data_IF_339396574091
#
_entry.id   IF_339396574091
#
_cell.length_a   1.000
_cell.length_b   1.000
_cell.length_c   1.000
_cell.angle_alpha   90.00
_cell.angle_beta   90.00
_cell.angle_gamma   90.00
#
_symmetry.space_group_name_H-M   'P 1'
#
loop_
_entity.id
_entity.type
_entity.pdbx_description
1 polymer ?
#
# COMPACT_ATOMS: atom_id res chain seq x y z
N UNK A 1 -22.99 42.73 -56.21
CA UNK A 1 -22.70 43.83 -56.19
C UNK A 1 -24.00 43.81 -54.72
N UNK A 2 -23.46 43.75 -53.64
CA UNK A 2 -22.65 45.34 -52.71
C UNK A 2 -21.39 44.61 -52.10
N UNK A 3 -20.23 45.07 -52.47
CA UNK A 3 -19.24 45.19 -51.45
C UNK A 3 -19.21 46.71 -51.07
N UNK A 4 -18.64 46.56 -49.94
CA UNK A 4 -18.72 48.44 -49.21
C UNK A 4 -19.74 49.23 -48.73
N UNK A 5 -19.16 49.87 -48.01
CA UNK A 5 -19.85 50.97 -46.93
C UNK A 5 -19.90 50.23 -45.78
N UNK A 6 -19.41 50.44 -44.56
CA UNK A 6 -18.39 51.35 -44.35
C UNK A 6 -17.19 50.75 -43.55
N UNK A 7 -16.23 50.55 -43.72
CA UNK A 7 -15.35 51.06 -42.40
C UNK A 7 -14.99 52.56 -42.38
N UNK A 8 -14.46 52.68 -41.07
CA UNK A 8 -14.13 54.50 -40.53
C UNK A 8 -15.34 54.76 -39.92
N UNK A 9 -15.57 54.92 -38.49
CA UNK A 9 -14.74 55.61 -37.57
C UNK A 9 -14.68 54.89 -35.83
N UNK A 10 -13.89 55.51 -35.07
CA UNK A 10 -13.21 55.23 -33.96
C UNK A 10 -12.36 53.56 -34.13
N UNK A 11 -11.22 53.87 -34.58
CA UNK A 11 -9.88 53.90 -33.59
C UNK A 11 -9.85 54.20 -32.14
N UNK A 12 -10.23 54.03 -31.32
CA UNK A 12 -9.68 54.84 -30.05
C UNK A 12 -9.44 53.21 -28.61
N UNK A 13 -8.40 53.26 -28.19
CA UNK A 13 -8.38 52.62 -26.65
C UNK A 13 -7.91 51.31 -26.82
N UNK A 14 -7.06 50.51 -27.28
CA UNK A 14 -6.42 49.98 -26.73
C UNK A 14 -6.78 49.41 -25.40
N UNK A 15 -7.21 47.46 -25.32
CA UNK A 15 -7.14 47.36 -24.48
C UNK A 15 -7.05 45.77 -24.11
N UNK A 16 -6.06 45.19 -24.93
CA UNK A 16 -5.60 43.77 -25.33
C UNK A 16 -5.42 42.93 -24.60
N UNK A 17 -5.73 43.12 -22.78
CA UNK A 17 -6.16 42.39 -22.16
C UNK A 17 -7.86 41.68 -22.12
N UNK A 18 -8.29 42.53 -23.15
CA UNK A 18 -9.81 42.03 -22.93
C UNK A 18 -10.58 41.07 -23.50
N UNK A 19 -10.07 40.61 -24.80
CA UNK A 19 -10.08 39.90 -25.55
C UNK A 19 -9.89 38.29 -25.17
N UNK A 20 -8.77 38.32 -24.08
CA UNK A 20 -8.41 36.98 -23.71
C UNK A 20 -9.44 36.91 -22.89
N UNK A 21 -10.45 37.63 -22.23
CA UNK A 21 -11.16 37.77 -21.27
C UNK A 21 -12.63 37.15 -22.11
N UNK A 22 -13.03 37.44 -23.22
CA UNK A 22 -14.25 37.60 -23.85
C UNK A 22 -13.94 35.63 -24.32
N UNK A 23 -12.89 35.33 -25.45
CA UNK A 23 -12.70 34.36 -25.10
C UNK A 23 -12.99 32.89 -24.40
N UNK A 24 -12.43 33.63 -22.71
CA UNK A 24 -13.24 32.65 -21.95
C UNK A 24 -14.94 32.43 -21.54
N UNK A 25 -15.83 33.50 -21.71
CA UNK A 25 -16.91 33.73 -21.46
C UNK A 25 -17.78 33.59 -22.49
N UNK A 26 -17.47 32.80 -23.52
CA UNK A 26 -18.43 31.92 -24.48
C UNK A 26 -18.91 30.85 -24.83
N UNK A 27 -17.51 29.87 -24.73
CA UNK A 27 -17.70 28.63 -24.53
C UNK A 27 -17.12 28.03 -22.78
N UNK A 28 -18.16 28.29 -22.03
CA UNK A 28 -17.98 26.94 -20.11
C UNK A 28 -17.88 26.13 -20.95
N UNK A 29 -16.99 25.54 -20.83
CA UNK A 29 -17.09 24.16 -20.87
C UNK A 29 -17.29 23.30 -19.59
N UNK A 30 -18.01 22.70 -19.20
CA UNK A 30 -18.01 21.90 -18.16
C UNK A 30 -17.01 20.85 -17.69
N UNK A 31 -15.99 21.29 -17.82
CA UNK A 31 -15.01 20.39 -17.25
C UNK A 31 -14.63 19.94 -16.15
N UNK A 32 -13.90 19.00 -15.27
CA UNK A 32 -14.17 18.85 -14.06
C UNK A 32 -12.02 19.02 -14.68
N UNK A 33 -11.38 20.16 -13.02
CA UNK A 33 -10.64 20.35 -13.04
C UNK A 33 -9.66 19.53 -11.91
N UNK A 34 -10.58 18.99 -11.17
CA UNK A 34 -9.86 18.42 -9.69
C UNK A 34 -8.53 16.91 -10.30
N UNK A 35 -8.62 16.33 -11.21
CA UNK A 35 -7.25 16.01 -11.24
C UNK A 35 -6.05 16.49 -12.32
N UNK A 36 -6.29 17.91 -12.86
CA UNK A 36 -5.65 18.56 -14.35
C UNK A 36 -3.91 18.77 -13.03
N UNK A 37 -3.79 18.21 -12.29
CA UNK A 37 -2.59 18.16 -11.36
C UNK A 37 -2.22 16.89 -11.70
N UNK A 38 -1.13 16.45 -12.10
CA UNK A 38 -0.64 14.87 -11.82
C UNK A 38 0.30 14.84 -10.96
N UNK A 39 -0.10 14.00 -9.63
CA UNK A 39 1.16 13.64 -8.28
C UNK A 39 2.26 12.93 -9.19
N UNK A 40 3.27 13.38 -7.86
CA UNK A 40 4.48 12.42 -7.90
C UNK A 40 5.42 13.25 -8.38
N UNK A 41 6.51 13.13 -8.48
CA UNK A 41 7.93 13.50 -8.95
C UNK A 41 8.59 13.34 -10.10
N UNK A 42 8.75 14.71 -10.85
CA UNK A 42 9.25 14.57 -12.27
C UNK A 42 11.06 14.79 -12.05
N UNK A 43 11.25 15.25 -11.21
CA UNK A 43 12.78 15.82 -11.55
C UNK A 43 13.52 15.51 -9.45
N UNK A 44 14.60 15.61 -9.98
CA UNK A 44 15.37 15.36 -8.62
C UNK A 44 15.80 16.66 -7.35
N UNK A 45 14.96 16.50 -6.26
CA UNK A 45 14.96 17.64 -5.79
C UNK A 45 16.54 17.68 -5.29
N UNK A 46 17.26 17.10 -4.80
CA UNK A 46 18.29 16.60 -4.14
C UNK A 46 19.55 17.58 -4.84
N UNK A 47 20.38 18.31 -4.14
CA UNK A 47 21.90 18.88 -4.69
C UNK A 47 22.94 18.30 -4.90
N UNK A 48 22.85 17.22 -4.28
CA UNK A 48 24.14 16.22 -4.63
C UNK A 48 24.33 15.72 -6.28
N UNK A 49 25.73 16.40 -6.84
CA UNK A 49 25.92 15.77 -8.33
C UNK A 49 26.06 14.67 -8.82
N UNK A 50 26.47 14.04 -7.75
CA UNK A 50 26.96 12.43 -8.64
C UNK A 50 24.85 11.81 -8.36
N UNK A 51 24.47 12.16 -7.52
CA UNK A 51 22.84 11.29 -8.01
C UNK A 51 22.12 12.27 -9.23
N UNK A 52 22.47 13.63 -9.47
CA UNK A 52 21.94 14.10 -10.27
C UNK A 52 22.85 13.81 -12.23
N UNK A 53 23.64 13.08 -11.77
CA UNK A 53 24.46 12.47 -12.96
C UNK A 53 23.53 10.85 -13.16
N UNK A 54 23.59 9.83 -12.15
CA UNK A 54 22.83 8.49 -12.12
C UNK A 54 21.60 9.15 -12.80
N UNK A 55 20.82 10.00 -12.23
CA UNK A 55 19.12 10.39 -12.70
C UNK A 55 19.38 10.38 -13.99
N UNK A 56 20.33 11.88 -14.85
CA UNK A 56 20.44 11.57 -16.33
C UNK A 56 20.90 10.81 -17.24
N UNK A 57 21.73 9.75 -16.65
CA UNK A 57 22.36 8.25 -17.18
C UNK A 57 20.67 7.32 -17.86
N UNK A 58 19.99 7.54 -16.21
CA UNK A 58 19.15 6.20 -16.38
C UNK A 58 17.95 7.34 -16.96
N UNK A 59 17.49 8.82 -16.84
CA UNK A 59 16.59 9.00 -17.88
C UNK A 59 16.86 9.32 -19.59
N UNK A 60 17.97 8.94 -20.01
CA UNK A 60 18.60 8.73 -21.36
C UNK A 60 18.07 6.71 -21.65
N UNK A 61 18.62 6.01 -20.39
CA UNK A 61 18.46 4.68 -20.87
C UNK A 61 16.80 4.34 -20.88
N UNK A 62 16.15 4.80 -20.05
CA UNK A 62 14.78 4.57 -20.23
C UNK A 62 14.26 5.08 -21.22
N UNK A 63 14.52 6.47 -22.04
CA UNK A 63 13.93 6.98 -23.44
C UNK A 63 14.37 6.24 -24.36
N UNK A 64 15.77 5.76 -24.45
CA UNK A 64 16.36 5.00 -25.45
C UNK A 64 16.34 2.95 -25.58
N UNK A 65 15.93 2.25 -24.63
CA UNK A 65 15.86 0.76 -24.36
C UNK A 65 14.85 0.59 -24.15
N UNK A 66 13.65 1.04 -23.59
CA UNK A 66 12.35 1.27 -23.42
C UNK A 66 11.91 0.13 -22.38
N UNK A 67 13.48 -0.26 -21.69
CA UNK A 67 13.04 -1.20 -20.95
C UNK A 67 12.24 -0.67 -19.67
N UNK A 68 11.34 -1.41 -18.80
CA UNK A 68 10.75 -1.35 -17.77
C UNK A 68 11.41 -1.03 -16.48
N UNK A 69 12.31 -1.79 -16.37
CA UNK A 69 13.48 -1.85 -15.20
C UNK A 69 14.10 -0.35 -15.14
N UNK A 70 14.48 -0.19 -15.86
CA UNK A 70 15.29 1.58 -16.30
C UNK A 70 14.09 2.96 -15.98
N UNK A 71 12.65 2.82 -16.04
CA UNK A 71 11.87 3.33 -15.87
C UNK A 71 11.31 3.46 -14.35
N UNK A 72 11.70 1.83 -13.67
CA UNK A 72 11.14 1.72 -12.48
C UNK A 72 12.23 2.43 -11.38
N UNK A 73 13.45 1.88 -12.02
CA UNK A 73 15.17 2.91 -11.55
C UNK A 73 14.85 4.02 -11.15
N UNK A 74 14.39 5.03 -12.79
CA UNK A 74 14.75 6.49 -12.05
C UNK A 74 13.71 6.56 -11.62
N UNK A 75 12.23 6.46 -11.98
CA UNK A 75 11.41 6.27 -10.62
C UNK A 75 11.77 6.46 -8.77
N UNK A 76 12.38 5.34 -8.62
CA UNK A 76 12.95 5.37 -7.45
C UNK A 76 14.19 6.23 -7.03
N UNK A 77 15.22 6.70 -7.91
CA UNK A 77 15.91 7.49 -7.97
C UNK A 77 15.66 8.56 -7.35
N UNK A 78 14.61 9.53 -8.16
CA UNK A 78 13.85 10.87 -8.16
C UNK A 78 13.48 10.90 -6.74
N UNK A 79 12.50 9.68 -6.31
CA UNK A 79 12.11 9.35 -4.73
C UNK A 79 12.99 10.18 -3.94
N UNK A 80 12.10 10.85 -2.92
CA UNK A 80 12.51 11.00 -1.09
C UNK A 80 13.13 9.84 -0.96
N UNK A 81 14.22 10.39 0.67
CA UNK A 81 14.95 9.95 0.88
C UNK A 81 14.37 8.74 2.00
N UNK A 82 13.12 9.42 2.39
CA UNK A 82 12.11 8.52 3.09
C UNK A 82 11.83 7.18 2.56
N UNK A 83 11.50 6.68 1.06
CA UNK A 83 10.84 5.95 0.48
C UNK A 83 12.48 5.34 -0.20
N UNK A 84 13.28 5.60 -0.28
CA UNK A 84 15.17 5.02 -0.24
C UNK A 84 15.52 4.33 0.82
N UNK A 85 14.63 3.61 1.88
CA UNK A 85 15.01 3.06 2.93
C UNK A 85 15.98 1.92 2.97
N UNK A 86 16.59 2.33 4.09
CA UNK A 86 18.15 0.90 4.01
C UNK A 86 17.03 -0.65 4.16
N UNK A 87 18.24 -0.77 3.78
CA UNK A 87 17.90 -2.61 3.09
C UNK A 87 19.21 -3.60 4.08
N UNK A 88 18.95 -4.35 5.38
CA UNK A 88 19.82 -5.40 5.95
C UNK A 88 19.97 -6.16 4.95
N UNK A 89 21.62 -6.98 5.76
CA UNK A 89 22.12 -8.18 4.46
C UNK A 89 21.14 -9.14 4.87
N UNK A 90 20.66 -9.57 5.73
CA UNK A 90 19.89 -10.80 5.77
C UNK A 90 18.37 -10.54 5.26
N UNK A 91 18.01 -9.78 4.64
CA UNK A 91 17.00 -9.69 4.12
C UNK A 91 17.14 -9.71 2.34
N UNK A 92 18.81 -9.34 2.16
CA UNK A 92 19.12 -9.41 0.64
C UNK A 92 18.99 -11.12 0.38
N UNK A 93 19.74 -11.60 1.47
CA UNK A 93 19.83 -13.48 1.26
C UNK A 93 18.81 -14.03 1.60
N UNK A 94 18.09 -13.83 2.47
CA UNK A 94 16.76 -14.45 2.48
C UNK A 94 15.95 -14.47 0.96
N UNK A 95 15.92 -13.17 0.43
CA UNK A 95 14.92 -12.90 -0.44
C UNK A 95 15.73 -13.94 -1.84
N UNK A 96 16.93 -13.93 -1.98
CA UNK A 96 17.79 -14.87 -3.29
C UNK A 96 18.26 -16.12 -2.86
N UNK A 97 17.88 -16.92 -1.65
CA UNK A 97 17.66 -18.28 -1.81
C UNK A 97 17.19 -19.23 -2.25
N UNK A 98 16.46 -18.91 -3.23
CA UNK A 98 15.44 -19.48 -3.82
C UNK A 98 15.69 -19.36 -5.47
N UNK A 99 14.41 -19.12 -6.28
CA UNK A 99 14.15 -18.82 -7.44
C UNK A 99 15.10 -17.50 -8.55
N UNK A 100 16.24 -16.98 -7.95
CA UNK A 100 17.50 -16.21 -7.78
C UNK A 100 18.46 -16.07 -7.91
N UNK A 101 19.38 -17.37 -7.60
CA UNK A 101 20.52 -17.59 -7.73
C UNK A 101 21.22 -17.23 -9.20
N UNK A 102 21.77 -16.34 -8.75
CA UNK A 102 23.08 -15.85 -9.63
C UNK A 102 22.53 -14.84 -10.33
N UNK A 103 21.34 -13.99 -9.71
CA UNK A 103 21.02 -12.58 -9.73
C UNK A 103 21.28 -11.66 -9.55
N UNK A 104 21.64 -10.60 -10.18
CA UNK A 104 22.46 -9.29 -9.28
C UNK A 104 20.83 -8.32 -8.54
N UNK A 105 21.17 -8.32 -7.50
CA UNK A 105 20.24 -7.81 -6.42
C UNK A 105 20.74 -6.20 -6.80
N UNK A 106 19.25 -5.46 -7.16
CA UNK A 106 19.26 -3.83 -7.40
C UNK A 106 18.86 -3.32 -6.19
N UNK A 107 19.18 -2.46 -5.37
CA UNK A 107 19.02 -1.58 -4.60
C UNK A 107 18.66 -0.08 -4.22
N UNK A 108 18.02 0.68 -4.57
CA UNK A 108 17.53 1.82 -5.15
C UNK A 108 17.67 2.47 -3.48
N UNK A 109 18.89 2.70 -2.78
CA UNK A 109 18.83 2.75 -1.13
C UNK A 109 19.97 2.27 -0.54
N UNK A 110 20.56 2.61 0.84
CA UNK A 110 21.54 2.40 1.87
C UNK A 110 21.02 0.76 1.77
N UNK A 111 22.64 -0.19 1.74
CA UNK A 111 22.76 -1.38 2.46
C UNK A 111 23.20 -1.73 3.85
N UNK A 112 22.66 -1.98 4.34
CA UNK A 112 23.24 -1.65 6.07
C UNK A 112 23.21 -3.50 6.67
N UNK A 113 24.61 -3.35 7.61
CA UNK A 113 24.87 -4.73 8.02
C UNK A 113 23.93 -5.22 8.64
N UNK A 114 23.60 -6.75 9.29
CA UNK A 114 22.90 -7.35 10.40
C UNK A 114 23.79 -8.09 10.64
N UNK A 115 24.66 -8.27 11.69
CA UNK A 115 25.08 -9.18 12.63
C UNK A 115 24.84 -10.36 12.73
N UNK A 116 23.60 -10.32 13.00
CA UNK A 116 22.69 -11.71 13.46
C UNK A 116 22.66 -12.80 12.09
N UNK A 117 22.80 -12.48 10.68
CA UNK A 117 23.38 -13.36 9.59
C UNK A 117 24.61 -13.97 10.20
N UNK A 118 25.09 -14.59 10.42
CA UNK A 118 26.45 -15.28 10.69
C UNK A 118 27.36 -15.43 9.52
N UNK A 119 26.83 -16.66 8.44
CA UNK A 119 27.23 -16.70 6.98
C UNK A 119 26.91 -16.04 6.09
N UNK A 120 27.49 -15.26 5.45
CA UNK A 120 27.08 -14.21 4.11
C UNK A 120 26.62 -15.41 3.00
N UNK A 121 26.19 -15.85 2.26
CA UNK A 121 25.94 -16.30 0.96
C UNK A 121 26.77 -15.27 -0.04
N UNK A 122 27.07 -16.15 -1.22
CA UNK A 122 27.66 -15.30 -2.24
C UNK A 122 26.79 -14.72 -3.19
N UNK A 123 26.95 -13.19 -2.93
CA UNK A 123 26.14 -12.05 -3.23
C UNK A 123 26.72 -11.38 -4.30
N UNK A 124 26.00 -10.87 -5.25
CA UNK A 124 26.39 -9.59 -6.39
C UNK A 124 25.24 -8.87 -6.09
N UNK A 125 25.61 -7.77 -5.22
CA UNK A 125 24.92 -6.59 -4.98
C UNK A 125 25.18 -5.35 -5.72
N UNK A 126 24.02 -4.95 -6.37
CA UNK A 126 23.98 -3.05 -6.78
C UNK A 126 23.44 -2.02 -5.48
N UNK A 127 23.80 -0.90 -5.56
CA UNK A 127 23.09 -0.44 -4.65
C UNK A 127 23.99 1.54 -4.32
N UNK A 128 23.07 1.90 -3.58
CA UNK A 128 23.52 4.10 -3.99
C UNK A 128 24.57 3.87 -2.51
N UNK A 129 24.71 3.09 -1.83
CA UNK A 129 25.64 3.05 -1.04
C UNK A 129 25.66 1.40 0.22
N UNK A 130 26.70 1.54 0.53
CA UNK A 130 27.21 0.02 1.36
C UNK A 130 27.75 0.74 2.46
N UNK A 131 27.38 0.28 3.78
CA UNK A 131 28.18 0.30 4.79
C UNK A 131 29.59 -0.30 4.90
N UNK A 132 30.79 -0.25 5.29
CA UNK A 132 31.94 -0.56 5.08
C UNK A 132 32.58 -1.82 5.63
N UNK A 133 31.22 -2.30 6.73
CA UNK A 133 30.89 -3.48 7.36
C UNK A 133 30.05 -4.33 6.17
N UNK A 134 29.60 -4.29 5.30
CA UNK A 134 28.53 -4.79 4.48
C UNK A 134 29.45 -5.32 3.38
N UNK A 135 30.66 -4.56 2.70
CA UNK A 135 31.38 -4.44 1.63
C UNK A 135 32.89 -5.19 2.15
N UNK A 136 33.04 -5.44 3.06
CA UNK A 136 33.99 -6.45 3.93
C UNK A 136 33.46 -8.02 3.85
N UNK A 137 32.25 -8.04 4.66
CA UNK A 137 31.29 -9.39 4.93
C UNK A 137 31.10 -9.77 3.19
N UNK A 138 30.61 -9.13 2.18
CA UNK A 138 30.61 -9.54 0.97
C UNK A 138 31.34 -10.01 -0.19
N UNK A 139 32.31 -9.28 -0.04
CA UNK A 139 33.68 -9.54 -0.45
C UNK A 139 34.66 -11.16 0.25
N UNK A 140 34.10 -10.82 1.13
CA UNK A 140 34.64 -11.89 2.34
C UNK A 140 34.11 -13.59 1.82
N UNK A 141 33.31 -13.21 1.24
CA UNK A 141 31.87 -14.32 0.82
C UNK A 141 32.23 -14.47 -0.66
N UNK A 142 33.54 -13.76 -1.16
CA UNK A 142 33.35 -13.77 -2.62
C UNK A 142 32.18 -13.30 -3.37
N UNK A 143 31.33 -12.60 -2.88
CA UNK A 143 30.53 -11.56 -3.33
C UNK A 143 30.75 -10.22 -4.41
N UNK A 144 30.32 -9.40 -5.32
CA UNK A 144 30.71 -8.50 -5.64
C UNK A 144 29.77 -6.88 -5.17
N UNK A 145 30.24 -6.20 -5.02
CA UNK A 145 29.33 -4.65 -4.66
C UNK A 145 29.18 -3.81 -5.79
N UNK A 146 28.57 -3.60 -6.35
CA UNK A 146 28.40 -2.79 -7.73
C UNK A 146 27.77 -1.46 -7.32
N UNK A 147 28.43 -0.75 -8.25
CA UNK A 147 27.19 0.78 -8.02
C UNK A 147 26.64 0.89 -9.38
N UNK A 148 25.66 1.85 -9.91
CA UNK A 148 24.53 1.79 -10.52
C UNK A 148 25.44 2.05 -11.97
N UNK A 149 26.18 3.11 -11.96
CA UNK A 149 26.88 3.38 -13.23
C UNK A 149 27.35 1.97 -13.80
N UNK A 150 28.20 1.10 -12.89
CA UNK A 150 28.79 -0.25 -13.41
C UNK A 150 27.31 -1.14 -13.95
N UNK A 151 26.36 -1.13 -13.10
CA UNK A 151 25.24 -2.08 -13.66
C UNK A 151 24.61 -1.54 -14.71
N UNK A 152 24.77 -0.62 -15.05
CA UNK A 152 24.16 0.23 -16.13
C UNK A 152 25.21 -0.18 -17.45
N UNK A 153 26.73 -0.41 -17.35
CA UNK A 153 27.47 -0.72 -18.27
C UNK A 153 27.14 -2.26 -18.47
N UNK A 154 27.21 -3.02 -17.59
CA UNK A 154 27.02 -4.48 -17.58
C UNK A 154 25.65 -5.54 -17.89
N UNK A 155 24.66 -4.40 -17.63
CA UNK A 155 23.11 -4.98 -17.95
C UNK A 155 22.33 -3.65 -18.29
N UNK A 156 22.62 -2.94 -19.43
CA UNK A 156 21.66 -1.68 -19.90
C UNK A 156 20.25 -2.01 -19.71
N UNK A 157 19.90 -3.04 -19.88
CA UNK A 157 18.03 -3.13 -19.93
C UNK A 157 17.79 -4.21 -18.77
N UNK A 158 18.62 -4.55 -17.79
CA UNK A 158 18.28 -4.51 -16.42
C UNK A 158 17.84 -6.40 -16.43
N UNK A 159 18.43 -7.30 -17.39
CA UNK A 159 18.43 -8.62 -17.53
C UNK A 159 18.73 -9.35 -16.45
N UNK A 160 18.40 -10.29 -15.68
CA UNK A 160 19.09 -11.16 -14.40
C UNK A 160 19.37 -10.27 -13.67
N UNK A 161 18.62 -8.86 -13.10
CA UNK A 161 18.37 -8.34 -11.96
C UNK A 161 17.07 -8.35 -11.50
N UNK A 162 17.47 -8.18 -9.76
CA UNK A 162 15.75 -9.03 -8.80
C UNK A 162 15.78 -7.13 -8.07
N UNK A 163 15.34 -6.44 -8.47
CA UNK A 163 15.46 -5.22 -7.83
C UNK A 163 14.53 -5.06 -6.64
N UNK A 164 14.95 -4.89 -5.31
CA UNK A 164 14.54 -4.83 -4.01
C UNK A 164 13.98 -3.46 -3.56
N UNK A 165 13.28 -3.47 -2.68
CA UNK A 165 12.94 -2.25 -1.67
C UNK A 165 13.13 -2.51 -0.43
N UNK A 166 13.33 -1.64 0.42
CA UNK A 166 12.79 -1.80 1.75
C UNK A 166 11.42 -1.36 2.29
N UNK A 167 11.65 -1.80 3.92
CA UNK A 167 10.82 -1.76 4.34
C UNK A 167 10.19 -0.10 4.94
N UNK A 168 9.25 0.15 3.53
CA UNK A 168 9.03 1.72 3.81
C UNK A 168 7.94 1.88 5.65
N UNK A 169 7.37 1.10 5.53
CA UNK A 169 6.22 1.40 6.88
C UNK A 169 6.83 1.06 8.52
N UNK A 170 8.15 0.34 8.26
CA UNK A 170 8.80 -0.06 9.72
C UNK A 170 9.18 1.07 10.57
N UNK A 171 9.28 2.18 10.11
CA UNK A 171 9.31 3.80 10.71
C UNK A 171 8.00 3.87 11.86
N UNK A 172 8.72 4.47 12.99
CA UNK A 172 7.84 5.33 13.96
C UNK A 172 6.97 5.95 13.53
N UNK A 173 7.00 6.78 12.72
CA UNK A 173 5.54 7.78 12.28
C UNK A 173 4.56 6.88 11.59
N UNK A 174 4.75 5.80 10.68
CA UNK A 174 3.69 5.09 10.50
C UNK A 174 3.29 4.61 11.69
N UNK A 175 3.53 3.96 13.03
CA UNK A 175 2.51 3.57 13.75
C UNK A 175 1.89 5.03 15.02
N UNK A 176 2.03 6.17 14.24
CA UNK A 176 0.98 7.49 14.85
C UNK A 176 -0.05 7.46 13.70
N UNK A 177 -0.07 6.83 12.33
CA UNK A 177 -1.04 6.73 11.58
C UNK A 177 -1.94 5.79 11.37
N UNK A 178 -3.15 6.58 11.22
CA UNK A 178 -4.37 5.23 11.30
C UNK A 178 -5.66 6.01 12.00
N UNK A 179 -6.54 5.18 12.70
CA UNK A 179 -7.14 5.43 13.35
C UNK A 179 -6.76 6.30 14.30
N UNK A 180 -7.68 7.07 15.50
CA UNK A 180 -7.29 7.55 15.92
C UNK A 180 -7.13 6.79 17.31
N UNK A 181 -6.45 7.41 17.78
CA UNK A 181 -5.71 6.42 19.26
C UNK A 181 -6.92 6.59 20.55
N UNK A 182 -7.01 5.37 20.84
CA UNK A 182 -8.51 5.37 21.93
C UNK A 182 -9.99 5.09 20.89
N UNK A 183 -9.56 4.68 19.79
CA UNK A 183 -11.22 4.14 19.08
C UNK A 183 -11.14 2.93 18.97
N UNK A 184 -12.40 1.94 18.96
CA UNK A 184 -12.40 0.79 19.59
C UNK A 184 -11.96 -0.18 18.05
N UNK A 185 -10.52 -1.34 18.22
CA UNK A 185 -9.98 -1.84 17.01
C UNK A 185 -8.61 -1.08 16.61
N UNK A 186 -8.59 0.25 17.53
CA UNK A 186 -6.98 0.80 16.98
C UNK A 186 -6.26 0.40 17.21
N UNK A 187 -4.95 0.75 16.76
CA UNK A 187 -3.62 0.29 17.35
C UNK A 187 -2.75 1.05 17.50
N UNK A 188 -3.40 2.10 16.79
CA UNK A 188 -2.19 3.79 16.76
C UNK A 188 -1.76 4.24 17.91
N UNK A 189 -0.48 4.05 18.12
CA UNK A 189 0.59 4.83 19.31
C UNK A 189 -0.01 5.91 19.79
N UNK A 190 0.00 6.63 20.83
CA UNK A 190 -0.44 7.14 21.32
C UNK A 190 1.08 8.40 21.22
N UNK A 191 0.95 9.60 20.67
CA UNK A 191 1.83 10.83 21.07
C UNK A 191 2.25 11.44 22.39
N UNK A 192 2.85 10.48 22.86
CA UNK A 192 3.17 10.41 24.49
C UNK A 192 5.15 11.30 24.29
N UNK A 193 5.20 11.76 25.08
CA UNK A 193 6.53 12.83 25.08
C UNK A 193 7.19 11.23 25.85
N UNK A 194 6.67 11.20 27.11
CA UNK A 194 7.80 9.68 27.86
C UNK A 194 6.76 8.78 28.31
N UNK A 195 7.21 7.56 28.48
CA UNK A 195 6.58 6.54 28.47
C UNK A 195 7.01 5.73 29.95
N UNK A 196 5.55 5.59 30.68
CA UNK A 196 5.72 5.15 31.62
C UNK A 196 3.75 4.98 32.21
N UNK A 197 3.87 4.53 33.75
CA UNK A 197 2.42 4.19 33.97
C UNK A 197 1.72 5.36 34.21
N UNK A 198 2.31 5.82 34.53
CA UNK A 198 1.24 7.52 34.29
C UNK A 198 0.99 8.58 33.41
N UNK A 199 1.35 8.16 31.83
CA UNK A 199 1.50 8.72 31.14
C UNK A 199 0.28 7.90 29.96
N UNK A 200 -0.83 8.71 29.83
CA UNK A 200 -1.51 7.90 28.56
C UNK A 200 -1.85 6.43 28.91
N UNK A 201 -1.96 5.95 30.44
CA UNK A 201 -2.18 4.21 30.54
C UNK A 201 -3.52 4.83 31.38
N UNK A 202 -4.14 5.29 31.89
CA UNK A 202 -5.52 5.38 33.02
C UNK A 202 -6.74 4.88 32.54
N UNK A 203 -7.84 5.81 32.15
CA UNK A 203 -8.84 5.15 31.69
C UNK A 203 -9.56 5.26 30.84
N UNK A 204 -8.60 5.60 29.30
CA UNK A 204 -8.93 4.95 28.33
C UNK A 204 -8.06 3.89 27.78
N UNK A 205 -7.07 3.42 27.87
CA UNK A 205 -6.42 2.51 27.65
C UNK A 205 -6.63 1.16 28.55
N UNK A 206 -6.63 1.30 30.11
CA UNK A 206 -6.73 0.76 31.31
C UNK A 206 -7.87 -0.27 30.75
N UNK A 207 -7.26 -2.43 30.89
CA UNK A 207 -8.25 -2.81 30.86
C UNK A 207 -9.90 -3.02 31.63
N UNK A 208 -9.67 -1.77 32.78
CA UNK A 208 -10.83 -1.11 33.38
C UNK A 208 -12.19 -0.81 32.76
N UNK A 209 -12.65 -1.24 31.81
CA UNK A 209 -14.17 -1.50 32.10
C UNK A 209 -14.91 -0.35 32.20
N UNK A 210 -14.76 0.92 32.18
CA UNK A 210 -15.53 2.21 32.41
C UNK A 210 -16.29 2.45 31.25
N UNK A 211 -15.94 2.35 29.88
CA UNK A 211 -16.49 2.46 28.77
C UNK A 211 -16.61 1.63 27.81
N UNK A 212 -16.30 0.62 27.98
CA UNK A 212 -16.75 -0.65 27.06
C UNK A 212 -18.24 -1.01 27.58
N UNK A 213 -18.81 -1.09 28.81
CA UNK A 213 -19.70 -1.63 29.00
C UNK A 213 -20.51 0.05 29.12
N UNK A 214 -20.52 1.04 28.80
CA UNK A 214 -21.52 2.27 28.97
C UNK A 214 -22.00 2.11 27.40
N UNK A 215 -21.12 1.46 26.23
CA UNK A 215 -21.74 1.49 25.22
C UNK A 215 -22.63 0.04 24.95
N UNK A 216 -22.47 -1.39 25.71
CA UNK A 216 -23.66 -2.04 25.73
C UNK A 216 -24.55 -1.97 26.37
N UNK A 217 -24.92 -1.53 27.31
CA UNK A 217 -25.89 -0.81 28.30
C UNK A 217 -27.05 -0.03 26.86
N UNK A 218 -26.45 0.73 26.57
CA UNK A 218 -26.83 2.00 25.45
C UNK A 218 -27.55 1.30 24.05
N UNK A 219 -26.90 -0.08 24.23
CA UNK A 219 -27.72 -0.47 22.63
C UNK A 219 -29.13 -1.30 22.95
N UNK A 220 -28.83 -2.09 24.61
CA UNK A 220 -29.85 -3.03 24.79
C UNK A 220 -31.38 -2.18 25.14
N UNK A 221 -30.51 -0.90 25.82
CA UNK A 221 -31.81 0.30 26.15
C UNK A 221 -32.67 1.13 25.09
N UNK A 222 -32.08 1.15 24.06
CA UNK A 222 -32.57 1.33 22.66
C UNK A 222 -33.26 0.00 21.75
N UNK A 223 -33.11 -1.11 22.39
CA UNK A 223 -33.71 -2.65 21.35
C UNK A 223 -34.98 -3.01 22.81
N UNK A 224 -35.06 -2.42 23.88
CA UNK A 224 -36.29 -2.12 24.73
C UNK A 224 -37.03 -1.03 24.02
N UNK A 225 -36.61 -0.04 24.47
CA UNK A 225 -37.28 1.06 23.37
C UNK A 225 -38.38 0.79 22.02
N UNK A 226 -37.49 0.17 21.66
CA UNK A 226 -38.23 -0.36 20.37
C UNK A 226 -39.32 -1.24 20.57
N UNK A 227 -38.80 -2.20 20.87
CA UNK A 227 -40.10 -3.53 21.55
C UNK A 227 -41.35 -2.54 22.17
N UNK A 228 -40.75 -2.10 22.86
CA UNK A 228 -42.07 -1.00 23.68
C UNK A 228 -43.01 -0.05 22.85
N UNK A 229 -42.60 -0.03 21.52
CA UNK A 229 -43.42 0.87 21.07
C UNK A 229 -44.24 -0.18 19.64
N UNK A 230 -44.27 -1.17 19.70
CA UNK A 230 -45.25 -2.28 18.63
C UNK A 230 -46.13 -3.10 19.78
N UNK A 231 -47.58 -2.89 19.81
CA UNK A 231 -48.37 -3.62 20.44
C UNK A 231 -48.60 -4.75 19.29
N UNK A 232 -48.16 -6.07 19.67
CA UNK A 232 -48.51 -7.41 19.14
C UNK A 232 -49.78 -7.54 20.35
N UNK A 233 -51.38 -7.65 19.14
CA UNK A 233 -52.40 -7.42 20.30
C UNK A 233 -52.37 -9.43 19.75
N UNK A 234 -52.54 -10.05 20.47
CA UNK A 234 -52.31 -11.73 20.17
C UNK A 234 -53.83 -12.38 20.52
N UNK A 235 -54.87 -12.20 19.54
CA UNK A 235 -56.01 -12.99 19.71
C UNK A 235 -55.88 -13.93 19.01
N UNK A 236 -56.01 -15.79 19.96
CA UNK A 236 -56.41 -16.66 19.82
C UNK A 236 -56.41 -17.65 21.17
N UNK A 237 -57.98 -17.63 21.15
CA UNK A 237 -58.32 -18.67 22.47
C UNK A 237 -57.54 -20.08 22.47
N UNK A 238 -57.77 -21.14 23.82
CA UNK A 238 -57.91 -22.35 24.36
C UNK A 238 -58.58 -23.41 23.03
N UNK A 239 -58.31 -24.33 22.67
CA UNK A 239 -58.95 -25.89 22.56
C UNK A 239 -58.04 -26.61 22.57
N UNK A 240 -58.01 -27.73 23.95
CA UNK A 240 -57.14 -28.76 24.22
C UNK A 240 -56.82 -29.70 23.53
N UNK A 241 -56.24 -31.13 24.25
CA UNK A 241 -56.18 -32.35 24.15
C UNK A 241 -55.05 -32.92 23.14
N UNK A 242 -54.09 -33.53 23.31
CA UNK A 242 -53.41 -34.91 24.23
C UNK A 242 -52.87 -35.57 23.41
N UNK A 243 -52.35 -36.61 23.42
CA UNK A 243 -51.80 -38.25 22.70
C UNK A 243 -51.02 -38.27 21.87
N UNK A 244 -49.88 -38.56 21.94
CA UNK A 244 -49.11 -39.82 21.86
C UNK A 244 -48.19 -39.79 20.70
N UNK A 245 -47.22 -40.39 20.72
CA UNK A 245 -46.18 -41.07 19.94
C UNK A 245 -46.27 -41.67 18.94
N UNK A 246 -45.92 -41.17 17.51
CA UNK A 246 -45.43 -42.06 16.51
C UNK A 246 -44.18 -41.54 15.55
N UNK A 247 -42.96 -41.84 15.24
CA UNK A 247 -42.29 -42.55 14.52
C UNK A 247 -42.41 -41.90 12.86
N UNK A 248 -40.81 -41.83 12.72
CA UNK A 248 -40.32 -42.07 11.32
C UNK A 248 -40.88 -41.41 10.09
N UNK A 249 -39.89 -40.82 9.68
CA UNK A 249 -39.84 -41.06 7.68
C UNK A 249 -40.13 -39.24 7.42
N UNK A 250 -39.11 -38.77 7.60
CA UNK A 250 -38.84 -37.87 6.50
C UNK A 250 -39.20 -37.83 4.87
N UNK A 251 -39.54 -37.60 3.38
CA UNK A 251 -40.13 -36.01 3.42
C UNK A 251 -41.21 -36.13 2.12
N UNK A 252 -41.42 -34.78 1.92
CA UNK A 252 -42.18 -34.46 0.80
C UNK A 252 -43.79 -34.41 1.05
N UNK A 253 -44.01 -32.70 0.75
CA UNK A 253 -44.87 -32.26 -0.94
C UNK A 253 -45.08 -31.10 -0.37
N UNK A 254 -44.61 -29.76 -1.50
CA UNK A 254 -44.83 -28.63 -1.55
C UNK A 254 -45.44 -27.77 -0.97
N UNK A 255 -44.80 -26.80 -0.45
CA UNK A 255 -44.46 -25.23 -1.74
C UNK A 255 -43.39 -24.68 -1.69
N UNK A 256 -42.79 -25.37 -3.09
CA UNK A 256 -41.96 -24.04 -4.30
C UNK A 256 -41.91 -22.42 -3.95
N UNK A 257 -41.46 -22.05 -4.00
CA UNK A 257 -40.34 -20.67 -4.58
C UNK A 257 -41.21 -19.36 -4.40
N UNK A 258 -40.31 -18.74 -3.91
CA UNK A 258 -39.32 -17.78 -5.22
C UNK A 258 -37.89 -17.82 -4.44
N UNK A 259 -37.18 -17.95 -4.97
CA UNK A 259 -35.40 -17.96 -4.65
C UNK A 259 -35.12 -16.75 -4.89
N UNK A 260 -33.49 -16.29 -4.09
CA UNK A 260 -32.95 -15.59 -4.50
C UNK A 260 -31.78 -16.20 -3.82
N UNK A 261 -30.24 -17.07 -4.67
CA UNK A 261 -29.33 -17.42 -4.15
C UNK A 261 -28.40 -16.56 -4.01
N UNK A 262 -27.09 -17.46 -3.09
CA UNK A 262 -26.01 -17.33 -3.52
C UNK A 262 -25.08 -15.60 -3.40
N UNK A 263 -24.09 -15.45 -2.51
CA UNK A 263 -22.86 -16.76 -2.57
C UNK A 263 -21.71 -16.29 -1.71
N UNK A 264 -21.38 -17.49 -0.85
CA UNK A 264 -20.47 -17.86 0.10
C UNK A 264 -19.50 -18.85 -0.65
N UNK A 265 -18.36 -18.34 -1.01
CA UNK A 265 -17.39 -19.49 -1.34
C UNK A 265 -16.18 -18.61 -1.76
N UNK A 266 -15.20 -19.33 -0.26
CA UNK A 266 -13.81 -19.58 -0.85
C UNK A 266 -12.48 -18.24 -0.25
N UNK A 267 -11.75 -18.02 0.76
CA UNK A 267 -10.53 -18.76 0.51
C UNK A 267 -10.23 -18.66 1.72
N UNK A 268 -9.75 -19.72 2.57
CA UNK A 268 -8.24 -20.37 3.29
C UNK A 268 -7.69 -18.50 3.96
N UNK A 269 -7.60 -19.43 5.47
CA UNK A 269 -6.01 -19.20 6.16
C UNK A 269 -5.51 -20.71 6.28
N UNK A 270 -4.26 -20.73 6.06
CA UNK A 270 -3.65 -21.86 6.53
C UNK A 270 -2.18 -21.07 6.81
N UNK A 271 -1.69 -21.14 8.19
CA UNK A 271 -0.67 -21.02 8.21
C UNK A 271 0.17 -22.96 7.89
N UNK A 272 1.50 -22.61 7.40
CA UNK A 272 2.18 -24.03 7.68
C UNK A 272 3.55 -23.88 8.13
N UNK A 273 4.04 -24.20 9.12
CA UNK A 273 5.25 -24.33 9.88
C UNK A 273 5.88 -25.43 9.16
N UNK A 274 7.34 -25.19 8.60
CA UNK A 274 8.47 -26.27 9.21
C UNK A 274 8.69 -27.64 8.29
N UNK A 275 9.09 -28.13 7.28
CA UNK A 275 9.97 -29.49 7.44
C UNK A 275 9.53 -30.59 6.96
N UNK A 276 9.48 -31.56 6.87
CA UNK A 276 10.98 -32.31 5.62
C UNK A 276 10.91 -33.37 4.80
N UNK A 277 11.50 -33.85 3.88
CA UNK A 277 12.15 -35.26 3.29
C UNK A 277 10.82 -35.90 3.05
N UNK A 278 11.37 -36.55 1.68
CA UNK A 278 11.64 -37.95 0.91
C UNK A 278 10.33 -38.03 -0.09
N UNK A 279 11.16 -38.17 -1.23
CA UNK A 279 10.90 -38.78 -2.66
C UNK A 279 11.49 -39.94 -2.95
N UNK A 280 11.36 -41.08 -2.71
CA UNK A 280 11.13 -42.67 -3.13
C UNK A 280 10.98 -42.55 -4.71
N UNK A 281 11.82 -43.39 -5.15
CA UNK A 281 11.30 -43.71 -6.40
C UNK A 281 10.44 -45.06 -6.36
N UNK A 282 9.54 -45.14 -7.78
CA UNK A 282 9.28 -46.87 -8.15
C UNK A 282 8.35 -46.16 -9.00
N UNK A 283 8.74 -46.38 -10.55
CA UNK A 283 8.90 -47.66 -11.73
C UNK A 283 9.64 -47.18 -13.03
#
# INVERSE_FOLDING_TARGET
MKKMILDEQCEEAANDGCLDLIHKCFYAIDRSHRFERKSGRKFLVSKNPYMALLVKLYRFLSRRTGSKFNRIVLKRLITTRVNKMAVSLSRVANLMKDRKAGKIAVIVGPVVDDERLIETPKLTICALKFSEAVRARIVKAGGKCLTFDQLALLRPRGNNTFLIKGAVKGRTAYKYFGRAAGLPGSHTRTRTLQKGNKFERARTFGKKKCLKSKVKKRKEYFLELINYSIPVHDNTQHVEKNVDNASRNNPTIWTKQINVHTYSEGFQHSCNTKRASGILIAQ
#
